data_IF_150123653474
#
_entry.id   IF_150123653474
#
_cell.length_a   1.000
_cell.length_b   1.000
_cell.length_c   1.000
_cell.angle_alpha   90.00
_cell.angle_beta   90.00
_cell.angle_gamma   90.00
#
_symmetry.space_group_name_H-M   'P 1'
#
loop_
_entity.id
_entity.type
_entity.pdbx_description
1 polymer ?
#
# COMPACT_ATOMS: atom_id res chain seq x y z
N UNK A 1 -11.95 19.34 -19.65
CA UNK A 1 -12.37 17.63 -19.78
C UNK A 1 -12.36 16.96 -18.52
N UNK A 2 -13.56 16.51 -18.15
CA UNK A 2 -14.06 15.97 -17.10
C UNK A 2 -13.60 14.70 -16.76
N UNK A 3 -12.40 14.20 -16.20
CA UNK A 3 -11.27 12.92 -16.02
C UNK A 3 -12.92 12.58 -15.32
N UNK A 4 -12.76 10.96 -15.26
CA UNK A 4 -13.71 10.15 -14.66
C UNK A 4 -12.87 9.21 -14.19
N UNK A 5 -13.15 8.54 -13.00
CA UNK A 5 -12.17 8.15 -12.46
C UNK A 5 -13.00 6.49 -12.16
N UNK A 6 -12.60 5.24 -12.06
CA UNK A 6 -13.54 4.16 -11.34
C UNK A 6 -12.26 3.85 -10.66
N UNK A 7 -12.44 3.97 -9.28
CA UNK A 7 -12.17 2.91 -8.05
C UNK A 7 -12.71 1.55 -7.56
N UNK A 8 -11.68 0.71 -7.67
CA UNK A 8 -12.36 -0.42 -6.33
C UNK A 8 -11.59 -0.36 -5.08
N UNK A 9 -12.39 -0.30 -4.10
CA UNK A 9 -11.79 -0.18 -2.61
C UNK A 9 -11.90 -1.60 -1.60
N UNK A 10 -11.50 -1.77 -1.02
CA UNK A 10 -11.51 -3.09 -0.38
C UNK A 10 -10.40 -2.89 1.10
N UNK A 11 -11.41 -2.89 2.40
CA UNK A 11 -10.62 -3.12 3.56
C UNK A 11 -10.69 -4.89 4.17
N UNK A 12 -11.16 -5.72 3.36
CA UNK A 12 -10.82 -7.13 3.40
C UNK A 12 -10.17 -7.22 2.25
N UNK A 13 -8.85 -7.80 2.23
CA UNK A 13 -8.11 -7.86 1.23
C UNK A 13 -7.74 -9.43 0.89
N UNK A 14 -8.83 -10.17 0.08
CA UNK A 14 -8.64 -11.57 -0.35
C UNK A 14 -7.30 -11.96 -1.08
N UNK A 15 -6.54 -11.21 -1.43
CA UNK A 15 -5.32 -11.64 -1.99
C UNK A 15 -5.61 -11.17 -3.56
N UNK A 16 -4.11 -10.59 -4.02
CA UNK A 16 -4.85 -9.91 -5.30
C UNK A 16 -5.40 -10.59 -6.59
N UNK A 17 -5.62 -12.07 -7.02
CA UNK A 17 -6.25 -12.47 -7.21
C UNK A 17 -7.66 -12.06 -7.55
N UNK A 18 -8.04 -12.44 -6.23
CA UNK A 18 -9.74 -11.63 -6.21
C UNK A 18 -10.06 -10.50 -6.57
N UNK A 19 -8.99 -9.65 -6.42
CA UNK A 19 -9.27 -7.91 -6.60
C UNK A 19 -8.96 -7.56 -8.32
N UNK A 20 -8.15 -8.71 -8.88
CA UNK A 20 -7.63 -8.57 -9.86
C UNK A 20 -9.43 -9.35 -10.79
N UNK A 21 -9.77 -10.52 -10.70
CA UNK A 21 -11.42 -10.56 -10.93
C UNK A 21 -12.04 -9.49 -11.21
N UNK A 22 -12.07 -9.30 -10.01
CA UNK A 22 -13.43 -7.43 -9.57
C UNK A 22 -13.33 -6.61 -10.79
N UNK A 23 -11.56 -6.54 -10.67
CA UNK A 23 -11.29 -5.35 -11.81
C UNK A 23 -11.54 -5.93 -13.43
N UNK A 24 -11.32 -7.31 -13.58
CA UNK A 24 -11.68 -8.01 -14.93
C UNK A 24 -13.21 -7.19 -15.09
N UNK A 25 -13.83 -7.97 -14.78
CA UNK A 25 -15.41 -7.25 -14.84
C UNK A 25 -15.79 -6.29 -14.68
N UNK A 26 -15.18 -5.43 -14.18
CA UNK A 26 -15.56 -3.74 -13.92
C UNK A 26 -15.13 -2.76 -15.40
N UNK A 27 -13.43 -3.23 -15.53
CA UNK A 27 -13.20 -2.91 -16.89
C UNK A 27 -13.53 -2.99 -17.96
N UNK A 28 -14.16 -4.56 -18.25
CA UNK A 28 -14.70 -4.78 -19.44
C UNK A 28 -16.24 -4.46 -19.49
N UNK A 29 -16.80 -4.34 -17.99
CA UNK A 29 -18.37 -3.74 -18.33
C UNK A 29 -18.48 -2.50 -18.44
N UNK A 30 -16.73 -1.37 -17.97
CA UNK A 30 -17.11 -0.65 -18.48
C UNK A 30 -16.59 0.21 -20.13
N UNK A 31 -15.79 -1.10 -20.69
CA UNK A 31 -15.60 -0.93 -22.42
C UNK A 31 -16.32 -1.17 -22.99
N UNK A 32 -17.40 -2.16 -22.21
CA UNK A 32 -18.73 -2.73 -23.07
C UNK A 32 -19.48 -1.38 -23.33
N UNK A 33 -19.91 -1.08 -22.30
CA UNK A 33 -21.74 0.01 -21.31
C UNK A 33 -21.27 1.13 -22.18
N UNK A 34 -19.68 2.14 -22.11
CA UNK A 34 -19.63 3.66 -21.56
C UNK A 34 -18.08 3.27 -23.17
N UNK A 35 -17.66 2.49 -23.29
CA UNK A 35 -17.07 2.98 -24.24
C UNK A 35 -16.00 4.17 -24.20
N UNK A 36 -14.90 4.05 -23.27
CA UNK A 36 -13.64 5.15 -22.84
C UNK A 36 -12.86 5.28 -24.30
N UNK A 37 -12.52 6.81 -24.52
CA UNK A 37 -11.61 6.58 -25.29
C UNK A 37 -10.15 6.45 -25.18
N UNK A 38 -9.66 6.45 -23.55
CA UNK A 38 -8.30 6.28 -23.29
C UNK A 38 -8.11 6.18 -21.97
N UNK A 39 -6.84 5.88 -21.62
CA UNK A 39 -6.65 5.67 -20.24
C UNK A 39 -5.26 6.92 -20.00
N UNK A 40 -5.48 7.27 -18.78
CA UNK A 40 -4.76 8.32 -18.33
C UNK A 40 -4.06 8.14 -17.91
N UNK A 41 -3.91 7.20 -16.56
CA UNK A 41 -3.49 6.99 -15.49
C UNK A 41 -4.20 5.62 -14.77
N UNK A 42 -3.51 4.30 -14.75
CA UNK A 42 -3.80 3.09 -13.80
C UNK A 42 -2.54 2.96 -12.23
N UNK A 43 -3.39 2.66 -11.54
CA UNK A 43 -2.85 2.40 -10.15
C UNK A 43 -3.66 1.66 -9.17
N UNK A 44 -2.39 0.99 -8.26
CA UNK A 44 -3.03 0.28 -7.36
C UNK A 44 -2.12 0.67 -6.18
N UNK A 45 -2.62 0.99 -4.92
CA UNK A 45 -2.63 1.19 -3.80
C UNK A 45 -2.72 0.77 -2.81
N UNK A 46 -1.96 -0.05 -1.71
CA UNK A 46 -1.92 -0.79 -0.58
C UNK A 46 -1.59 -0.21 0.72
N UNK A 47 -2.58 -0.24 1.76
CA UNK A 47 -2.14 0.54 3.05
C UNK A 47 -2.19 -0.37 4.71
N UNK A 48 -1.14 -1.13 4.28
CA UNK A 48 -0.78 -1.95 5.98
C UNK A 48 -0.97 -1.13 6.74
N UNK A 49 -1.67 -1.96 7.98
CA UNK A 49 -1.47 -0.95 9.42
C UNK A 49 -1.06 -2.27 9.98
N UNK A 50 0.17 -2.23 10.03
CA UNK A 50 0.74 -3.44 11.07
C UNK A 50 0.88 -3.01 12.58
N UNK A 51 -0.01 -3.99 13.06
CA UNK A 51 0.02 -4.20 14.45
C UNK A 51 0.52 -5.49 15.23
N UNK A 52 1.34 -4.55 16.38
CA UNK A 52 1.99 -6.36 16.80
C UNK A 52 1.18 -6.57 18.00
N UNK A 53 1.73 -7.54 18.80
CA UNK A 53 1.28 -7.84 20.04
C UNK A 53 2.25 -6.87 21.10
N UNK A 54 1.75 -6.37 22.11
CA UNK A 54 2.75 -5.38 23.10
C UNK A 54 3.45 -6.16 23.82
N UNK A 55 4.90 -6.17 23.58
CA UNK A 55 5.72 -6.63 24.84
C UNK A 55 5.85 -6.07 26.54
N UNK A 56 4.93 -6.56 27.03
CA UNK A 56 5.35 -6.37 28.23
C UNK A 56 4.68 -4.54 28.92
N UNK A 57 5.51 -3.88 29.44
CA UNK A 57 4.76 -2.83 29.89
C UNK A 57 5.26 -1.71 29.47
N UNK A 58 6.02 -1.44 28.25
CA UNK A 58 6.09 -0.46 27.22
C UNK A 58 5.29 -0.42 26.46
N UNK A 59 4.28 0.84 25.84
CA UNK A 59 3.49 1.05 25.41
C UNK A 59 3.97 1.19 23.92
N UNK A 60 4.99 0.94 23.55
CA UNK A 60 5.30 1.26 22.43
C UNK A 60 6.50 0.46 21.90
N UNK A 61 5.73 -0.83 20.36
CA UNK A 61 6.56 -1.63 20.11
C UNK A 61 7.61 -1.30 19.67
N UNK A 62 9.23 -1.93 20.00
CA UNK A 62 10.38 -2.32 19.49
C UNK A 62 10.05 -2.45 17.69
N UNK A 63 9.85 -1.46 16.88
CA UNK A 63 9.53 -1.70 15.52
C UNK A 63 10.98 -1.97 14.87
N UNK A 64 12.00 -2.50 15.29
CA UNK A 64 13.00 -2.98 14.68
C UNK A 64 13.30 -4.86 14.77
N UNK A 65 12.52 -5.02 15.54
CA UNK A 65 11.82 -6.52 15.35
C UNK A 65 10.99 -7.00 14.48
N UNK A 66 10.01 -6.20 13.86
CA UNK A 66 8.53 -6.27 13.15
C UNK A 66 8.75 -5.55 11.13
N UNK A 67 9.73 -4.58 11.58
CA UNK A 67 10.17 -4.00 9.97
C UNK A 67 11.08 -3.94 9.55
N UNK A 68 11.84 -4.27 8.15
CA UNK A 68 13.81 -3.64 8.19
C UNK A 68 14.19 -2.30 8.96
N UNK A 69 14.97 -2.13 9.27
CA UNK A 69 15.85 -1.25 9.66
C UNK A 69 16.22 -0.27 8.63
N UNK A 70 16.49 -0.63 7.72
CA UNK A 70 16.23 0.93 6.50
C UNK A 70 14.71 2.15 6.76
N UNK A 71 13.28 1.09 6.98
CA UNK A 71 12.59 2.19 7.42
C UNK A 71 12.40 3.45 8.73
N UNK A 72 13.66 2.80 9.65
CA UNK A 72 13.73 3.14 11.24
C UNK A 72 14.64 4.39 11.18
N UNK A 73 15.40 4.89 9.94
CA UNK A 73 15.77 5.70 9.54
C UNK A 73 17.02 6.21 10.72
N UNK A 74 16.93 7.42 10.95
CA UNK A 74 18.06 7.89 11.85
C UNK A 74 17.50 7.61 13.50
N UNK A 75 17.47 6.07 13.93
CA UNK A 75 17.25 5.70 15.18
C UNK A 75 18.31 5.54 15.42
N UNK A 76 19.06 5.06 15.08
CA UNK A 76 20.27 4.67 15.36
C UNK A 76 21.62 6.29 15.89
N UNK A 77 21.08 7.39 15.47
CA UNK A 77 21.88 8.31 15.44
C UNK A 77 21.19 9.07 17.19
N UNK A 78 20.08 8.79 17.74
CA UNK A 78 19.35 9.32 18.78
C UNK A 78 20.09 8.73 20.21
N UNK A 79 20.43 7.96 19.97
CA UNK A 79 20.62 6.97 21.44
C UNK A 79 22.76 7.94 21.79
N UNK A 80 23.15 8.35 20.91
CA UNK A 80 24.21 8.65 21.28
C UNK A 80 24.50 9.94 21.62
N UNK A 81 23.48 10.79 21.57
CA UNK A 81 23.57 12.15 21.97
C UNK A 81 22.70 12.78 23.26
N UNK A 82 21.76 11.70 23.71
CA UNK A 82 20.56 11.95 24.76
C UNK A 82 19.34 12.02 24.16
N UNK A 83 19.22 11.61 23.13
CA UNK A 83 18.34 12.28 22.43
C UNK A 83 17.18 11.30 21.88
N UNK A 84 15.57 11.17 22.46
CA UNK A 84 14.60 10.34 22.01
C UNK A 84 14.08 10.16 20.78
N UNK A 85 13.69 9.39 19.73
CA UNK A 85 13.56 9.74 18.51
C UNK A 85 11.43 9.76 19.28
N UNK A 86 11.19 10.75 18.70
CA UNK A 86 9.48 10.60 19.23
C UNK A 86 8.68 10.24 17.96
N UNK A 87 9.18 10.53 16.83
CA UNK A 87 8.73 9.73 15.80
C UNK A 87 9.49 9.41 14.33
N UNK A 88 8.97 8.76 13.41
CA UNK A 88 9.72 8.33 12.24
C UNK A 88 8.74 8.27 11.33
N UNK A 89 8.60 8.86 10.02
CA UNK A 89 8.27 8.81 8.86
C UNK A 89 9.17 9.54 7.68
N UNK A 90 8.84 8.61 6.77
CA UNK A 90 9.47 8.21 5.64
C UNK A 90 8.57 8.58 4.03
N UNK A 91 9.10 8.93 3.22
CA UNK A 91 8.87 8.87 1.59
C UNK A 91 9.44 8.41 0.59
N UNK A 92 9.73 7.07 -0.46
CA UNK A 92 10.50 6.60 -0.41
C UNK A 92 10.06 6.54 -2.35
N UNK A 93 10.25 7.01 -3.33
CA UNK A 93 10.05 6.58 -4.61
C UNK A 93 10.66 6.74 -5.30
N UNK A 94 10.38 5.08 -6.24
CA UNK A 94 11.01 4.03 -7.28
C UNK A 94 10.64 4.32 -8.56
N UNK A 95 11.41 4.69 -9.84
CA UNK A 95 11.34 4.33 -11.06
C UNK A 95 11.40 2.97 -11.54
N UNK A 96 10.01 2.33 -11.76
CA UNK A 96 10.16 0.90 -12.39
C UNK A 96 10.03 0.88 -13.96
N UNK A 97 10.08 -0.32 -14.45
CA UNK A 97 10.04 -0.84 -15.76
C UNK A 97 8.39 0.16 -16.48
N UNK A 98 8.90 0.00 -17.84
CA UNK A 98 7.76 0.66 -18.62
C UNK A 98 7.33 2.29 -17.80
N UNK A 99 8.08 2.98 -17.31
CA UNK A 99 7.98 4.16 -16.85
C UNK A 99 6.79 4.06 -15.76
N UNK A 100 6.66 3.32 -14.60
CA UNK A 100 5.97 2.87 -13.58
C UNK A 100 6.64 3.66 -12.71
N UNK A 101 6.21 3.40 -11.65
CA UNK A 101 6.35 4.55 -10.41
C UNK A 101 5.70 3.62 -9.24
N UNK A 102 6.86 3.22 -8.09
CA UNK A 102 6.15 3.00 -7.09
C UNK A 102 6.68 3.81 -5.58
N UNK A 103 5.36 4.90 -5.12
CA UNK A 103 5.89 5.96 -3.78
C UNK A 103 5.49 4.92 -2.80
N UNK A 104 6.03 4.34 -1.97
CA UNK A 104 6.13 4.29 -0.77
C UNK A 104 6.25 5.38 0.49
N UNK A 105 5.37 5.58 1.15
CA UNK A 105 4.98 5.91 2.78
C UNK A 105 5.06 5.16 3.70
N UNK A 106 5.88 5.34 5.11
CA UNK A 106 5.45 4.29 6.33
C UNK A 106 6.34 5.44 7.32
N UNK A 107 5.90 4.85 8.32
CA UNK A 107 6.09 5.35 9.76
C UNK A 107 4.84 4.86 10.89
N UNK A 108 5.55 4.94 12.00
CA UNK A 108 4.76 4.58 13.02
C UNK A 108 3.94 5.68 13.68
N UNK A 109 2.63 5.55 14.10
CA UNK A 109 1.70 6.07 14.26
C UNK A 109 0.91 5.54 15.46
N UNK A 110 0.40 6.51 15.93
CA UNK A 110 -0.67 5.99 17.22
C UNK A 110 -1.92 6.05 16.95
N UNK A 111 -2.47 6.24 15.57
CA UNK A 111 -4.27 6.28 15.31
C UNK A 111 -4.36 5.30 14.26
N UNK A 112 -5.29 5.27 13.80
CA UNK A 112 -6.07 4.75 12.59
C UNK A 112 -5.35 5.45 11.06
N UNK A 113 -4.69 4.64 10.20
CA UNK A 113 -4.46 5.29 8.66
C UNK A 113 -5.77 5.17 8.07
N UNK A 114 -6.70 4.19 8.15
CA UNK A 114 -7.95 4.75 7.46
C UNK A 114 -8.87 4.19 7.96
N UNK A 115 -9.61 6.00 7.75
CA UNK A 115 -10.89 5.81 8.54
C UNK A 115 -12.26 4.78 8.33
N UNK A 116 -12.86 4.23 8.88
CA UNK A 116 -14.16 3.44 8.84
C UNK A 116 -15.18 4.62 8.11
N UNK A 117 -15.80 4.86 6.82
CA UNK A 117 -16.72 5.51 6.49
C UNK A 117 -17.62 5.02 5.69
N UNK A 118 -18.68 5.56 5.38
CA UNK A 118 -19.94 4.99 4.85
C UNK A 118 -19.78 4.06 4.01
N UNK A 119 -19.07 4.46 3.14
CA UNK A 119 -18.61 4.12 1.85
C UNK A 119 -17.73 2.61 1.76
N UNK A 120 -16.76 3.09 2.57
CA UNK A 120 -15.80 2.29 2.78
C UNK A 120 -16.16 1.52 4.58
N UNK A 121 -16.63 0.75 4.90
CA UNK A 121 -16.68 -0.16 6.39
C UNK A 121 -15.81 -1.03 6.39
N UNK A 122 -15.34 -1.02 7.82
CA UNK A 122 -14.73 -2.10 8.06
C UNK A 122 -14.46 -2.22 9.86
N UNK A 123 -14.66 -2.96 10.30
CA UNK A 123 -14.53 -3.47 12.03
C UNK A 123 -13.15 -2.53 12.18
N UNK A 124 -13.36 -1.51 13.04
CA UNK A 124 -11.91 -0.58 14.11
C UNK A 124 -11.64 -1.36 14.64
N UNK A 125 -9.96 -1.46 14.54
CA UNK A 125 -9.26 -2.03 15.93
C UNK A 125 -9.09 -1.39 17.23
N UNK A 126 -8.90 -1.81 17.94
CA UNK A 126 -8.60 -1.25 19.21
C UNK A 126 -7.51 0.05 19.15
N UNK A 127 -7.74 1.45 19.37
CA UNK A 127 -6.34 2.03 19.76
C UNK A 127 -5.35 1.74 20.02
N UNK A 128 -4.10 1.94 19.38
CA UNK A 128 -3.11 1.92 19.37
C UNK A 128 -2.13 2.08 18.75
N UNK A 129 -0.33 1.72 18.47
CA UNK A 129 0.50 2.05 18.13
C UNK A 129 0.29 0.81 16.62
N UNK A 130 0.77 1.67 15.47
CA UNK A 130 0.85 1.05 14.36
C UNK A 130 2.36 1.29 13.79
N UNK A 131 2.55 0.68 12.57
CA UNK A 131 3.35 0.87 11.57
C UNK A 131 2.59 0.89 10.38
N UNK A 132 2.41 2.06 9.61
CA UNK A 132 2.07 1.98 8.49
C UNK A 132 3.12 2.01 7.29
N UNK A 133 2.55 1.19 6.15
CA UNK A 133 3.14 0.70 4.99
C UNK A 133 2.10 1.26 4.09
N UNK A 134 2.51 2.16 2.86
CA UNK A 134 1.45 2.85 2.24
C UNK A 134 2.10 3.50 0.64
N UNK A 135 1.81 1.87 0.13
CA UNK A 135 2.33 2.11 -1.35
C UNK A 135 1.95 2.19 -2.23
N UNK A 136 2.14 3.27 -3.03
CA UNK A 136 1.13 3.79 -4.45
C UNK A 136 1.88 3.33 -5.68
N UNK A 137 1.39 1.77 -6.31
CA UNK A 137 2.24 2.07 -7.90
C UNK A 137 1.38 2.40 -8.80
N UNK A 138 2.02 3.06 -9.77
CA UNK A 138 1.00 3.69 -10.99
C UNK A 138 1.70 3.67 -12.15
N UNK A 139 0.70 4.17 -13.15
CA UNK A 139 1.81 4.61 -14.58
C UNK A 139 0.52 5.66 -14.86
N UNK A 140 1.20 6.58 -15.68
CA UNK A 140 0.81 7.77 -15.90
C UNK A 140 1.21 7.89 -17.73
N UNK A 141 0.01 8.40 -18.11
CA UNK A 141 0.07 8.29 -19.67
C UNK A 141 0.14 10.30 -20.00
N UNK A 142 0.71 10.67 -20.25
CA UNK A 142 1.34 12.06 -20.32
C UNK A 142 1.54 12.79 -22.09
N UNK A 143 2.26 11.71 -22.41
CA UNK A 143 2.21 12.31 -24.09
C UNK A 143 1.61 10.95 -24.84
N UNK A 144 1.43 10.25 -24.59
CA UNK A 144 0.20 9.38 -25.27
C UNK A 144 -0.80 8.82 -24.23
N UNK A 145 -1.80 9.32 -24.43
CA UNK A 145 -2.78 8.35 -24.14
C UNK A 145 -3.13 7.25 -24.84
N UNK A 146 -2.72 5.63 -24.18
CA UNK A 146 -3.76 4.49 -24.83
C UNK A 146 -5.18 4.63 -25.04
N UNK A 147 -5.54 3.76 -26.17
CA UNK A 147 -7.16 3.14 -26.21
C UNK A 147 -7.64 2.88 -24.80
N UNK A 148 -8.29 2.79 -24.65
CA UNK A 148 -9.12 1.89 -23.68
C UNK A 148 -9.38 0.45 -24.02
N UNK A 149 -8.78 -0.52 -23.60
CA UNK A 149 -8.33 -1.67 -23.63
C UNK A 149 -8.34 -2.49 -22.62
N UNK A 150 -9.60 -3.36 -21.66
CA UNK A 150 -9.54 -4.14 -20.65
C UNK A 150 -8.43 -5.27 -20.55
N UNK A 151 -8.06 -5.59 -21.59
CA UNK A 151 -6.90 -6.53 -21.56
C UNK A 151 -5.56 -5.59 -21.10
N UNK A 152 -4.92 -4.71 -22.01
CA UNK A 152 -4.03 -4.15 -21.29
C UNK A 152 -3.82 -3.14 -20.09
N UNK A 153 -5.47 -2.64 -19.81
CA UNK A 153 -5.63 -2.30 -18.12
C UNK A 153 -5.14 -3.14 -17.45
N UNK A 154 -5.50 -5.14 -17.55
CA UNK A 154 -5.46 -5.72 -16.45
C UNK A 154 -3.75 -6.03 -16.40
N UNK A 155 -3.01 -6.40 -17.76
CA UNK A 155 -1.64 -6.48 -17.73
C UNK A 155 -0.42 -5.17 -17.31
N UNK A 156 -1.48 -4.09 -17.44
CA UNK A 156 -0.52 -3.35 -16.73
C UNK A 156 -0.93 -3.03 -15.11
N UNK A 157 -1.91 -3.59 -14.69
CA UNK A 157 -2.12 -4.11 -13.35
C UNK A 157 -0.99 -4.94 -12.75
N UNK A 158 -1.34 -6.13 -13.42
CA UNK A 158 -0.62 -7.13 -12.99
C UNK A 158 0.97 -6.48 -13.43
N UNK A 159 1.78 -6.00 -13.81
CA UNK A 159 2.96 -5.38 -13.87
C UNK A 159 3.03 -3.97 -12.77
N UNK A 160 2.11 -3.77 -12.45
CA UNK A 160 2.00 -2.86 -10.89
C UNK A 160 2.35 -3.17 -9.62
N UNK A 161 1.35 -4.70 -9.73
CA UNK A 161 1.41 -5.58 -8.50
C UNK A 161 2.77 -5.75 -8.33
N UNK A 162 3.27 -6.70 -9.09
CA UNK A 162 4.58 -7.44 -8.95
C UNK A 162 5.39 -6.57 -7.96
N UNK A 163 6.25 -5.18 -8.36
CA UNK A 163 7.15 -4.59 -7.76
C UNK A 163 6.13 -4.09 -5.77
N UNK A 164 4.97 -4.07 -6.01
CA UNK A 164 4.85 -3.98 -4.47
C UNK A 164 4.34 -5.47 -3.50
N UNK A 165 4.26 -6.42 -4.08
CA UNK A 165 4.89 -7.86 -3.18
C UNK A 165 5.95 -8.01 -2.62
N UNK A 166 7.14 -7.61 -3.71
CA UNK A 166 8.40 -7.77 -3.89
C UNK A 166 8.92 -6.95 -2.71
N UNK A 167 8.39 -5.45 -3.08
CA UNK A 167 8.78 -4.25 -1.90
C UNK A 167 8.63 -4.88 -0.22
N UNK A 168 7.02 -4.85 -0.26
CA UNK A 168 6.65 -6.07 1.04
C UNK A 168 7.07 -7.00 1.77
N UNK A 169 7.59 -8.09 1.12
CA UNK A 169 8.32 -9.15 1.60
C UNK A 169 9.84 -8.72 2.10
N UNK A 170 10.28 -7.85 1.52
CA UNK A 170 11.64 -7.20 1.57
C UNK A 170 11.42 -6.08 3.04
N UNK A 171 10.54 -5.54 3.38
CA UNK A 171 10.05 -4.50 4.60
C UNK A 171 10.05 -5.28 5.55
N UNK A 172 9.36 -6.26 5.83
CA UNK A 172 8.63 -6.85 6.62
C UNK A 172 9.72 -7.90 7.39
N UNK A 173 10.04 -8.21 8.71
CA UNK A 173 10.89 -9.35 8.98
C UNK A 173 10.28 -11.11 9.23
N UNK A 174 11.24 -11.70 9.23
CA UNK A 174 10.58 -13.14 9.38
C UNK A 174 9.53 -13.05 10.51
N UNK A 175 9.63 -12.54 11.81
CA UNK A 175 8.84 -12.50 12.79
C UNK A 175 7.54 -11.89 12.88
N UNK A 176 7.76 -10.45 12.21
CA UNK A 176 6.15 -10.29 11.84
C UNK A 176 5.28 -11.15 10.14
N UNK A 177 6.37 -11.93 9.72
CA UNK A 177 5.39 -13.32 9.13
C UNK A 177 4.57 -14.18 9.77
N UNK A 178 5.71 -14.42 10.37
CA UNK A 178 5.55 -15.77 11.30
C UNK A 178 4.67 -15.44 12.54
N UNK A 179 4.66 -14.66 13.24
CA UNK A 179 3.81 -14.19 14.56
C UNK A 179 2.11 -13.27 14.31
N UNK A 180 2.18 -12.96 13.08
CA UNK A 180 1.21 -11.57 12.38
C UNK A 180 0.28 -12.32 11.76
N UNK A 181 1.32 -12.08 10.31
CA UNK A 181 0.62 -12.34 9.04
C UNK A 181 -0.25 -13.92 8.67
N UNK A 182 0.82 -15.14 9.77
CA UNK A 182 0.92 -15.94 9.02
C UNK A 182 -0.75 -16.75 10.18
N UNK A 183 -1.37 -15.99 11.07
CA UNK A 183 -2.18 -16.47 12.04
C UNK A 183 -3.72 -16.08 11.32
N UNK A 184 -3.69 -14.83 10.55
CA UNK A 184 -4.86 -14.95 9.97
C UNK A 184 -5.39 -15.54 7.96
#
# INVERSE_FOLDING_TARGET
MRQNILSLETTDYPGYFNVRELLEKAVTALERLMAPKGVTRIGLRYIDEIRVPSDGEDPQPRWEDWVNLSLLGPKTVSGHHGLTLLGNQGTAVFGGEEGTTLVLRYGAQDEYVIPSTPQLRRPMPSPGPLFKLDMDSFQTYDDYIPPFEAGDILETADLLHKPVKNVFEDLITERLREEVLRHE
#
